data_IF_644078690078
#
_entry.id   IF_644078690078
#
_cell.length_a   1.000
_cell.length_b   1.000
_cell.length_c   1.000
_cell.angle_alpha   90.00
_cell.angle_beta   90.00
_cell.angle_gamma   90.00
#
_symmetry.space_group_name_H-M   'P 1'
#
loop_
_entity.id
_entity.type
_entity.pdbx_description
1 polymer ?
#
# COMPACT_ATOMS: atom_id res chain seq x y z
N UNK A 1 4.71 -73.58 -13.75
CA UNK A 1 5.91 -74.31 -14.36
C UNK A 1 7.23 -73.76 -15.26
N UNK A 2 8.50 -74.68 -14.85
CA UNK A 2 9.62 -73.93 -15.93
C UNK A 2 10.15 -73.30 -15.44
N UNK A 3 11.51 -73.31 -14.69
CA UNK A 3 12.70 -72.28 -14.95
C UNK A 3 13.40 -72.01 -16.40
N UNK A 4 14.51 -71.29 -16.40
CA UNK A 4 15.58 -71.53 -17.22
C UNK A 4 15.42 -70.57 -18.23
N UNK A 5 16.91 -69.60 -17.92
CA UNK A 5 18.55 -69.62 -18.43
C UNK A 5 18.91 -69.29 -19.59
N UNK A 6 19.95 -68.08 -19.58
CA UNK A 6 21.43 -68.83 -20.21
C UNK A 6 21.69 -67.18 -20.44
N UNK A 7 23.14 -66.95 -19.97
CA UNK A 7 24.20 -65.80 -19.92
C UNK A 7 24.35 -65.95 -21.41
N UNK A 8 24.64 -65.07 -22.22
CA UNK A 8 26.39 -64.93 -23.08
C UNK A 8 26.51 -63.30 -22.87
N UNK A 9 27.59 -63.23 -22.18
CA UNK A 9 28.60 -62.17 -22.03
C UNK A 9 29.14 -61.89 -22.86
N UNK A 10 29.26 -60.75 -23.78
CA UNK A 10 30.66 -59.81 -24.44
C UNK A 10 31.14 -58.69 -23.47
N UNK A 11 32.07 -58.29 -23.16
CA UNK A 11 33.21 -57.24 -23.17
C UNK A 11 34.00 -57.72 -24.28
N UNK A 12 34.60 -56.65 -25.27
CA UNK A 12 36.11 -55.65 -24.85
C UNK A 12 35.73 -54.25 -24.87
N UNK A 13 36.02 -53.48 -24.38
CA UNK A 13 37.13 -52.69 -23.66
C UNK A 13 37.48 -51.57 -25.06
N UNK A 14 37.52 -50.39 -24.63
CA UNK A 14 37.76 -49.19 -25.51
C UNK A 14 37.35 -47.57 -24.91
N UNK A 15 38.61 -47.18 -24.60
CA UNK A 15 39.15 -45.74 -23.51
C UNK A 15 38.08 -44.65 -24.24
N UNK A 16 37.54 -44.01 -23.60
CA UNK A 16 38.76 -42.56 -22.89
C UNK A 16 37.34 -41.64 -21.97
N UNK A 17 37.63 -41.21 -21.33
CA UNK A 17 37.23 -39.94 -20.54
C UNK A 17 36.96 -38.51 -21.33
N UNK A 18 35.47 -37.98 -21.07
CA UNK A 18 35.50 -36.33 -21.17
C UNK A 18 33.85 -36.17 -20.56
N UNK A 19 33.48 -35.47 -19.63
CA UNK A 19 32.78 -35.16 -18.68
C UNK A 19 32.75 -34.01 -19.20
N UNK A 20 31.90 -33.53 -20.20
CA UNK A 20 31.19 -32.56 -20.17
C UNK A 20 29.49 -32.22 -20.44
N UNK A 21 28.95 -31.41 -19.34
CA UNK A 21 27.86 -30.62 -19.56
C UNK A 21 26.05 -30.96 -19.76
N UNK A 22 25.61 -31.31 -19.50
CA UNK A 22 24.43 -30.87 -19.57
C UNK A 22 24.14 -29.92 -18.93
N UNK A 23 24.21 -28.78 -19.74
CA UNK A 23 23.85 -27.68 -19.17
C UNK A 23 22.12 -27.59 -18.85
N UNK A 24 21.76 -27.55 -17.73
CA UNK A 24 20.40 -26.95 -17.28
C UNK A 24 19.73 -26.18 -17.49
N UNK A 25 18.50 -26.73 -18.73
CA UNK A 25 17.72 -25.38 -19.15
C UNK A 25 16.16 -25.03 -17.88
N UNK A 26 16.76 -24.75 -17.38
CA UNK A 26 15.84 -24.79 -15.82
C UNK A 26 16.55 -23.32 -15.35
N UNK A 27 16.29 -22.53 -16.08
CA UNK A 27 16.43 -20.90 -15.40
C UNK A 27 15.76 -20.03 -16.44
N UNK A 28 14.75 -20.04 -16.31
CA UNK A 28 13.56 -18.85 -16.76
C UNK A 28 12.14 -19.22 -16.10
N UNK A 29 12.33 -18.81 -14.81
CA UNK A 29 11.21 -18.24 -13.77
C UNK A 29 11.94 -17.49 -13.89
N UNK A 30 11.59 -16.12 -13.99
CA UNK A 30 11.30 -14.85 -13.36
C UNK A 30 11.12 -14.46 -12.17
N UNK A 31 12.46 -14.43 -11.40
CA UNK A 31 12.52 -14.22 -10.11
C UNK A 31 11.78 -12.61 -9.86
N UNK A 32 10.79 -12.43 -9.63
CA UNK A 32 9.57 -11.70 -8.87
C UNK A 32 10.32 -11.58 -7.57
N UNK A 33 11.77 -11.42 -7.28
CA UNK A 33 12.04 -10.73 -6.35
C UNK A 33 11.36 -10.55 -5.60
N UNK A 34 10.49 -10.97 -4.60
CA UNK A 34 9.96 -10.29 -3.14
C UNK A 34 10.65 -8.52 -2.54
N UNK A 35 10.17 -8.43 -2.87
CA UNK A 35 10.68 -7.08 -2.05
C UNK A 35 11.39 -7.06 -0.62
N UNK A 36 12.49 -6.88 -0.09
CA UNK A 36 12.70 -7.22 1.50
C UNK A 36 11.55 -6.57 2.07
N UNK A 37 11.28 -6.99 3.03
CA UNK A 37 10.30 -7.08 4.04
C UNK A 37 9.81 -5.55 4.17
N UNK A 38 11.22 -4.58 4.43
CA UNK A 38 11.00 -2.88 5.18
C UNK A 38 10.33 -2.41 3.90
N UNK A 39 10.62 -2.72 2.41
CA UNK A 39 10.54 -1.87 1.70
C UNK A 39 8.95 -1.47 1.33
N UNK A 40 8.48 -3.38 1.80
CA UNK A 40 6.88 -3.20 1.43
C UNK A 40 6.59 -2.64 2.66
N UNK A 41 6.94 -2.60 4.33
CA UNK A 41 6.25 -2.06 5.47
C UNK A 41 6.60 -0.44 4.93
N UNK A 42 7.75 0.04 4.56
CA UNK A 42 7.47 1.50 4.62
C UNK A 42 6.63 1.85 3.04
N UNK A 43 6.00 0.81 2.24
CA UNK A 43 5.30 1.40 1.21
C UNK A 43 3.87 1.26 1.56
N UNK A 44 3.32 0.59 2.72
CA UNK A 44 2.50 0.36 3.28
C UNK A 44 1.85 1.66 4.24
N UNK A 45 3.49 1.98 4.82
CA UNK A 45 3.12 3.14 5.61
C UNK A 45 3.30 4.62 5.19
N UNK A 46 3.66 4.72 3.84
CA UNK A 46 3.73 5.76 3.21
C UNK A 46 2.23 6.09 2.70
N UNK A 47 1.61 5.04 1.65
CA UNK A 47 -0.08 4.77 1.51
C UNK A 47 -0.95 5.06 2.61
N UNK A 48 -0.95 4.66 3.98
CA UNK A 48 -1.54 5.09 5.21
C UNK A 48 -1.34 6.54 5.32
N UNK A 49 -0.21 6.86 5.33
CA UNK A 49 0.09 8.50 5.54
C UNK A 49 -0.51 9.17 5.01
N UNK A 50 -0.49 9.04 3.43
CA UNK A 50 -1.40 9.65 2.34
C UNK A 50 -2.65 9.72 2.61
N UNK A 51 -3.32 8.98 3.28
CA UNK A 51 -4.44 8.42 2.91
C UNK A 51 -5.28 9.60 4.30
N UNK A 52 -4.09 8.96 5.47
CA UNK A 52 -4.12 10.13 6.61
C UNK A 52 -4.52 11.91 6.28
N UNK A 53 -3.27 11.96 5.36
CA UNK A 53 -3.30 13.28 4.51
C UNK A 53 -4.31 13.99 4.20
N UNK A 54 -4.72 12.84 3.28
CA UNK A 54 -6.17 13.24 2.25
C UNK A 54 -7.49 13.35 3.11
N UNK A 55 -7.43 12.82 4.22
CA UNK A 55 -8.72 13.14 5.18
C UNK A 55 -8.65 14.29 6.31
N UNK A 56 -7.54 14.74 6.28
CA UNK A 56 -7.24 15.72 7.11
C UNK A 56 -7.38 17.06 6.20
N UNK A 57 -7.19 16.98 4.77
CA UNK A 57 -7.33 17.83 3.63
C UNK A 57 -8.93 18.25 3.76
N UNK A 58 -9.60 16.95 3.75
CA UNK A 58 -11.35 17.13 3.56
C UNK A 58 -11.96 17.70 4.67
N UNK A 59 -11.11 17.65 6.01
CA UNK A 59 -11.68 18.47 7.05
C UNK A 59 -11.54 19.88 6.67
N UNK A 60 -10.21 20.01 6.62
CA UNK A 60 -9.49 21.90 6.18
C UNK A 60 -10.44 22.23 5.24
N UNK A 61 -11.23 21.52 4.15
CA UNK A 61 -12.03 21.78 2.76
C UNK A 61 -13.49 22.70 3.62
N UNK A 62 -13.45 21.35 4.67
CA UNK A 62 -15.03 21.64 5.27
C UNK A 62 -15.17 22.57 5.95
N UNK A 63 -14.24 23.50 6.63
CA UNK A 63 -13.79 24.65 7.04
C UNK A 63 -14.01 26.04 5.92
N UNK A 64 -13.14 25.50 5.05
CA UNK A 64 -12.97 26.91 3.82
C UNK A 64 -14.24 26.87 2.99
N UNK A 65 -15.10 25.49 3.01
CA UNK A 65 -16.64 25.73 2.68
C UNK A 65 -17.24 26.37 3.81
N UNK A 66 -16.77 26.40 4.87
CA UNK A 66 -17.85 27.12 5.97
C UNK A 66 -18.22 28.52 5.69
N UNK A 67 -16.35 29.36 5.64
CA UNK A 67 -16.40 30.36 5.69
C UNK A 67 -16.72 31.25 4.36
N UNK A 68 -16.66 30.05 3.45
CA UNK A 68 -17.86 30.82 2.01
C UNK A 68 -19.02 31.25 2.44
N UNK A 69 -19.37 30.13 3.08
CA UNK A 69 -20.86 30.45 3.64
C UNK A 69 -21.29 31.41 4.24
N UNK A 70 -20.02 31.72 5.50
CA UNK A 70 -20.39 32.73 6.08
C UNK A 70 -19.83 34.44 5.47
N UNK A 71 -19.12 34.21 4.73
CA UNK A 71 -18.72 35.64 3.91
C UNK A 71 -19.79 35.55 3.11
N UNK A 72 -19.86 37.19 3.44
CA UNK A 72 -21.37 38.19 2.59
C UNK A 72 -20.86 38.17 1.07
N UNK A 73 -21.22 36.82 0.57
CA UNK A 73 -21.48 36.83 -1.19
C UNK A 73 -22.69 37.56 -1.56
N UNK A 74 -22.55 38.19 -2.50
CA UNK A 74 -23.44 38.69 -3.13
C UNK A 74 -25.33 38.12 -2.87
N UNK A 75 -26.22 39.57 -2.79
CA UNK A 75 -26.79 40.69 -3.35
C UNK A 75 -27.82 40.22 -4.50
N UNK A 76 -27.87 38.72 -4.65
CA UNK A 76 -28.64 38.41 -5.83
C UNK A 76 -29.54 36.54 -5.77
N UNK A 77 -28.87 36.16 -4.80
CA UNK A 77 -29.94 34.71 -4.65
C UNK A 77 -30.60 34.25 -3.75
N UNK A 78 -31.92 34.42 -3.42
CA UNK A 78 -33.32 34.22 -2.88
C UNK A 78 -33.13 32.79 -1.79
N UNK A 79 -31.88 32.03 -1.45
CA UNK A 79 -32.07 30.91 -0.73
C UNK A 79 -31.34 31.44 0.37
N UNK A 80 -32.74 31.93 1.18
CA UNK A 80 -32.59 32.29 2.50
C UNK A 80 -32.12 30.80 3.42
N UNK A 81 -30.74 30.43 3.21
CA UNK A 81 -30.61 29.77 4.30
C UNK A 81 -30.29 29.81 6.15
N UNK A 82 -31.36 29.80 6.48
CA UNK A 82 -31.98 30.27 7.73
C UNK A 82 -31.50 29.36 8.51
N UNK A 83 -29.94 29.09 9.23
CA UNK A 83 -29.12 28.64 9.89
C UNK A 83 -29.12 28.96 11.65
N UNK A 84 -29.79 28.41 12.48
CA UNK A 84 -29.52 28.85 13.94
C UNK A 84 -28.12 28.73 14.26
N UNK A 85 -27.90 29.97 15.07
CA UNK A 85 -26.53 29.90 15.76
C UNK A 85 -26.26 28.87 16.48
N UNK A 86 -27.14 28.43 17.05
CA UNK A 86 -26.66 26.89 17.85
C UNK A 86 -26.09 25.50 16.71
N UNK A 87 -26.87 25.77 15.85
CA UNK A 87 -26.42 24.70 14.73
C UNK A 87 -25.33 24.91 13.80
N UNK A 88 -25.01 26.06 13.99
CA UNK A 88 -23.69 26.43 13.41
C UNK A 88 -22.64 26.52 13.97
N UNK A 89 -22.87 26.82 15.44
CA UNK A 89 -21.90 26.14 16.85
C UNK A 89 -21.76 24.71 17.06
N UNK A 90 -22.18 23.99 16.92
CA UNK A 90 -22.74 22.01 16.97
C UNK A 90 -21.51 22.14 15.85
N UNK A 91 -22.14 22.40 14.76
CA UNK A 91 -21.00 22.12 13.42
C UNK A 91 -19.86 22.61 13.35
N UNK A 92 -19.54 23.77 13.77
CA UNK A 92 -17.80 24.41 13.70
C UNK A 92 -17.07 23.20 14.91
N UNK A 93 -18.04 22.86 16.49
CA UNK A 93 -17.53 22.62 16.91
C UNK A 93 -17.26 20.56 16.31
N UNK A 94 -17.92 20.16 15.64
CA UNK A 94 -17.72 18.49 15.40
C UNK A 94 -16.85 18.97 14.31
N UNK A 95 -16.43 19.84 13.15
CA UNK A 95 -15.46 19.67 12.49
C UNK A 95 -14.04 20.11 13.39
N UNK A 96 -14.03 20.80 14.23
CA UNK A 96 -12.62 21.21 15.10
C UNK A 96 -12.13 19.62 15.82
N UNK A 97 -13.18 19.25 16.21
CA UNK A 97 -12.66 18.23 17.09
C UNK A 97 -12.63 17.00 15.81
N UNK A 98 -13.52 16.59 14.94
CA UNK A 98 -12.46 15.88 13.95
C UNK A 98 -11.38 15.95 13.32
N UNK A 99 -11.24 17.33 12.73
CA UNK A 99 -9.67 18.00 12.91
C UNK A 99 -8.62 17.64 13.20
N UNK A 100 -8.40 17.67 14.81
CA UNK A 100 -8.01 17.21 15.53
C UNK A 100 -7.93 15.90 15.60
N UNK A 101 -8.50 14.85 15.63
CA UNK A 101 -8.17 13.86 15.18
C UNK A 101 -7.56 13.20 14.21
N UNK A 102 -8.00 14.30 13.25
CA UNK A 102 -6.97 13.96 12.13
C UNK A 102 -5.81 14.33 12.05
N UNK A 103 -5.47 15.09 12.99
CA UNK A 103 -4.25 15.64 12.92
C UNK A 103 -3.23 14.66 13.97
N UNK A 104 -3.98 14.09 15.05
CA UNK A 104 -3.11 12.93 15.75
C UNK A 104 -3.15 11.61 14.54
N UNK A 105 -4.07 11.30 14.30
CA UNK A 105 -3.61 10.34 12.88
C UNK A 105 -2.53 10.48 12.06
N UNK A 106 -2.24 11.70 11.11
CA UNK A 106 -1.28 11.98 10.83
C UNK A 106 0.07 11.95 11.26
N UNK A 107 0.09 12.36 12.75
CA UNK A 107 1.35 12.68 13.35
C UNK A 107 1.77 11.06 13.74
N UNK A 108 0.55 10.11 13.88
CA UNK A 108 0.79 8.74 14.25
C UNK A 108 1.66 7.76 12.86
N UNK A 109 0.72 8.43 11.88
CA UNK A 109 1.31 7.90 10.27
C UNK A 109 2.59 8.07 9.65
N UNK A 110 2.69 9.43 9.91
CA UNK A 110 4.31 9.92 9.71
C UNK A 110 4.88 9.05 10.52
N UNK A 111 4.81 9.47 12.05
CA UNK A 111 6.02 8.34 12.82
C UNK A 111 5.99 7.11 12.17
N UNK A 112 4.82 6.59 12.38
CA UNK A 112 4.87 4.72 11.42
C UNK A 112 5.32 4.76 10.29
N UNK A 113 5.64 5.54 9.34
CA UNK A 113 6.00 5.89 8.38
C UNK A 113 8.35 6.12 8.83
N UNK A 114 8.23 6.38 9.10
CA UNK A 114 9.67 7.18 9.65
C UNK A 114 10.02 5.66 9.88
N UNK A 115 9.49 5.32 11.17
CA UNK A 115 9.72 4.25 11.23
C UNK A 115 10.18 2.81 10.62
N UNK A 116 9.74 2.63 10.07
CA UNK A 116 9.58 1.73 8.67
C UNK A 116 10.68 1.82 7.62
N UNK A 117 11.39 2.84 7.78
CA UNK A 117 12.21 3.57 6.81
C UNK A 117 13.47 3.34 7.32
N UNK A 118 13.54 3.36 8.51
CA UNK A 118 14.72 3.22 9.42
C UNK A 118 14.96 1.52 9.57
#
# INVERSE_FOLDING_TARGET
MAKSSSALKRKPVGSKSAKRQAVDRSKMQATTAEPPTNDRKARTASINALDKLQHLRDTLLAFECLQSFLSPHCIHAPEELHVEPAELRALVTCINAETQRRMLAVDEALESMRRALH
#
